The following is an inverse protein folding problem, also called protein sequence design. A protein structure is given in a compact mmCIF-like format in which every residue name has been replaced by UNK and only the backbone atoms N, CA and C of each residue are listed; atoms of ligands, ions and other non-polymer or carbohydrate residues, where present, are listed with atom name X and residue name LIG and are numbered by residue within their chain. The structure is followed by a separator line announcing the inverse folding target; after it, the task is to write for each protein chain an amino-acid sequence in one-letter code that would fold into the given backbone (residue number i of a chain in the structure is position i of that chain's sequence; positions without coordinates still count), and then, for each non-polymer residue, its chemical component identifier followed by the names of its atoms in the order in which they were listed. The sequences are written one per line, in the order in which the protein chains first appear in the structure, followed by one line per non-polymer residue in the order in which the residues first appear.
data_IF_619859650046
#
_entry.id   IF_619859650046
#
_cell.length_a   1.000
_cell.length_b   1.000
_cell.length_c   1.000
_cell.angle_alpha   90.00
_cell.angle_beta   90.00
_cell.angle_gamma   90.00
#
_symmetry.space_group_name_H-M   'P 1'
#
loop_
_entity.id
_entity.type
_entity.pdbx_description
1 polymer ?
#
# COMPACT_ATOMS: atom_id res chain seq x y z
N UNK A 1 -10.27 -5.66 -2.90
CA UNK A 1 -9.47 -4.64 -2.30
C UNK A 1 -8.22 -5.24 -1.88
N UNK A 2 -7.08 -4.44 -2.57
CA UNK A 2 -6.04 -5.05 -2.97
C UNK A 2 -4.94 -4.07 -2.14
N UNK A 3 -3.79 -5.02 -1.63
CA UNK A 3 -2.30 -4.11 -0.82
C UNK A 3 -1.63 -4.04 -2.08
N UNK A 4 -0.54 -3.13 -2.24
CA UNK A 4 0.33 -2.43 -3.07
C UNK A 4 1.48 -1.75 -2.24
N UNK A 5 2.79 -2.76 -2.20
CA UNK A 5 3.94 -2.82 -1.18
C UNK A 5 5.03 -2.55 -2.03
N UNK A 6 6.41 -2.45 -1.62
CA UNK A 6 7.08 -2.64 -1.80
C UNK A 6 8.20 -2.83 0.03
N UNK A 7 9.17 -3.70 -0.14
CA UNK A 7 9.04 -4.14 0.95
C UNK A 7 10.84 -4.87 0.97
N UNK A 8 11.61 -5.11 2.13
CA UNK A 8 13.01 -5.28 1.87
C UNK A 8 12.56 -6.63 2.43
N UNK A 9 14.16 -7.33 2.26
CA UNK A 9 14.21 -8.23 2.98
C UNK A 9 13.80 -9.04 4.13
N UNK A 10 13.28 -7.76 5.53
CA UNK A 10 12.78 -8.10 6.35
C UNK A 10 10.89 -7.75 6.82
N UNK A 11 11.19 -7.37 4.99
CA UNK A 11 9.27 -6.66 5.33
C UNK A 11 9.20 -5.82 5.67
N UNK A 12 10.28 -4.85 6.06
CA UNK A 12 10.61 -3.50 5.85
C UNK A 12 9.82 -2.26 4.52
N UNK A 13 9.23 -1.23 4.80
CA UNK A 13 8.63 -0.57 4.31
C UNK A 13 9.05 1.19 4.18
N UNK A 14 9.08 1.31 5.25
CA UNK A 14 10.23 2.63 5.33
C UNK A 14 11.06 2.84 6.51
N UNK A 15 11.87 4.34 6.72
CA UNK A 15 12.51 4.34 7.27
C UNK A 15 12.51 6.08 7.86
N UNK A 16 12.47 6.37 8.74
CA UNK A 16 12.51 8.07 9.42
C UNK A 16 11.16 8.94 8.81
N UNK A 17 10.52 8.32 7.74
CA UNK A 17 8.95 8.90 7.28
C UNK A 17 8.87 8.76 5.97
N UNK A 18 10.25 7.78 5.56
CA UNK A 18 10.79 8.01 3.76
C UNK A 18 10.07 6.66 3.91
N UNK A 19 10.43 6.63 2.35
CA UNK A 19 10.63 5.04 1.57
C UNK A 19 12.12 4.35 1.49
N UNK A 20 11.90 3.13 1.39
CA UNK A 20 13.58 2.52 1.73
C UNK A 20 14.57 3.17 0.60
N UNK A 21 13.87 2.97 -0.40
CA UNK A 21 14.62 3.63 -1.81
C UNK A 21 13.95 4.44 -3.11
N UNK A 22 14.55 4.40 -3.89
CA UNK A 22 13.65 5.17 -5.40
C UNK A 22 14.28 3.64 -6.16
N UNK A 23 13.00 3.50 -6.98
CA UNK A 23 12.97 2.58 -7.60
C UNK A 23 11.72 2.93 -8.92
N UNK A 24 12.08 2.97 -10.12
CA UNK A 24 11.87 3.81 -11.40
C UNK A 24 10.61 3.27 -11.62
N UNK A 25 11.14 1.75 -11.56
CA UNK A 25 10.08 0.81 -12.36
C UNK A 25 8.94 0.29 -11.47
N UNK A 26 9.36 0.43 -10.29
CA UNK A 26 8.37 0.31 -9.11
C UNK A 26 7.38 1.11 -9.03
N UNK A 27 8.07 2.60 -9.27
CA UNK A 27 6.95 3.91 -9.35
C UNK A 27 6.16 3.76 -10.29
N UNK A 28 6.53 3.53 -11.64
CA UNK A 28 5.88 3.57 -12.64
C UNK A 28 4.75 1.88 -12.58
N UNK A 29 5.25 1.31 -11.99
CA UNK A 29 4.11 0.13 -11.76
C UNK A 29 2.67 0.31 -11.03
N UNK A 30 3.28 1.41 -9.97
CA UNK A 30 2.17 1.57 -8.60
C UNK A 30 1.41 2.36 -9.84
N UNK A 31 2.14 3.74 -10.49
CA UNK A 31 1.15 4.61 -10.88
C UNK A 31 0.26 3.60 -11.99
N UNK A 32 0.96 2.80 -12.67
CA UNK A 32 -0.15 2.28 -13.47
C UNK A 32 -1.15 1.52 -13.27
N UNK A 33 -0.96 1.33 -12.24
CA UNK A 33 -2.20 -0.09 -11.64
C UNK A 33 -3.51 1.00 -10.72
N UNK A 34 -2.40 2.21 -10.47
CA UNK A 34 -4.24 2.95 -8.89
C UNK A 34 -4.02 4.20 -10.08
N UNK A 35 -3.84 4.46 -10.94
CA UNK A 35 -4.41 5.18 -12.22
C UNK A 35 -5.56 5.02 -12.18
N UNK A 36 -6.88 6.32 -11.99
CA UNK A 36 -8.03 6.06 -12.26
C UNK A 36 -8.98 5.56 -11.03
N UNK A 37 -8.18 5.09 -10.00
CA UNK A 37 -8.20 3.89 -8.82
C UNK A 37 -8.94 4.70 -7.47
N UNK A 38 -8.95 4.21 -6.58
CA UNK A 38 -9.32 4.57 -5.12
C UNK A 38 -7.97 3.91 -4.77
N UNK A 39 -7.24 5.06 -3.90
CA UNK A 39 -6.14 4.70 -2.87
C UNK A 39 -6.77 5.01 -1.56
N UNK A 40 -6.63 4.42 -0.89
CA UNK A 40 -6.44 4.47 0.77
C UNK A 40 -5.18 4.58 1.36
N UNK A 41 -5.20 5.63 2.33
CA UNK A 41 -3.93 5.56 2.93
C UNK A 41 -4.02 6.19 4.16
N UNK A 42 -3.02 6.27 5.16
CA UNK A 42 -3.19 7.40 6.05
C UNK A 42 -2.72 9.07 6.05
N UNK A 43 -2.77 9.12 7.25
CA UNK A 43 -2.35 10.86 7.24
C UNK A 43 -0.68 11.00 7.04
N UNK A 44 0.53 10.32 7.62
CA UNK A 44 1.89 10.28 7.26
C UNK A 44 2.10 9.72 6.03
N UNK A 45 1.55 9.35 5.51
CA UNK A 45 1.89 8.58 4.06
C UNK A 45 1.48 9.98 2.75
N UNK A 46 0.40 10.38 3.33
CA UNK A 46 -0.15 11.62 2.73
C UNK A 46 0.93 12.96 2.58
N UNK A 47 1.27 13.35 4.00
CA UNK A 47 2.73 13.80 4.12
C UNK A 47 3.82 13.72 3.77
N UNK A 48 3.95 12.24 3.74
CA UNK A 48 5.23 11.96 2.77
C UNK A 48 5.39 12.58 1.24
N UNK A 49 4.19 12.79 0.62
CA UNK A 49 3.93 13.11 -1.01
C UNK A 49 4.81 14.58 -1.16
N UNK A 50 5.25 14.94 -2.02
CA UNK A 50 5.31 15.91 -2.73
C UNK A 50 4.20 16.76 -2.55
N UNK A 51 4.56 18.39 -1.64
CA UNK A 51 3.68 19.29 -0.96
C UNK A 51 2.52 18.85 -0.08
N UNK A 52 2.73 17.31 0.14
CA UNK A 52 1.26 16.65 1.25
C UNK A 52 0.51 16.91 0.31
N UNK A 53 0.47 16.98 -1.16
CA UNK A 53 -1.24 16.50 -1.92
C UNK A 53 -1.50 15.33 -2.35
N UNK A 54 -2.90 15.01 -2.30
CA UNK A 54 -2.84 13.64 -3.21
C UNK A 54 -2.97 13.42 -4.21
N UNK A 55 -3.12 12.16 -4.67
CA UNK A 55 -2.58 11.77 -5.96
C UNK A 55 -3.05 11.91 -6.91
N UNK A 56 -2.83 12.80 -8.12
CA UNK A 56 -3.60 13.07 -9.41
C UNK A 56 -3.85 12.15 -9.87
N UNK A 57 -5.35 11.75 -10.58
CA UNK A 57 -6.09 10.78 -11.04
C UNK A 57 -6.45 9.98 -10.30
N UNK A 58 -6.70 10.45 -9.25
CA UNK A 58 -6.90 9.21 -8.50
C UNK A 58 -8.00 9.37 -7.44
N UNK A 59 -9.05 8.41 -6.82
CA UNK A 59 -9.44 8.35 -5.39
C UNK A 59 -8.87 8.63 -4.12
N UNK A 60 -8.73 9.93 -3.31
CA UNK A 60 -8.16 9.62 -1.95
C UNK A 60 -8.45 9.37 -1.07
N UNK A 61 -8.89 8.46 -0.21
CA UNK A 61 -9.49 8.26 0.62
C UNK A 61 -8.03 8.45 1.96
N UNK A 62 -8.49 9.12 2.85
CA UNK A 62 -6.81 9.15 3.84
C UNK A 62 -7.62 8.94 5.73
N UNK A 63 -7.57 8.06 6.13
CA UNK A 63 -7.70 7.50 7.21
C UNK A 63 -7.20 7.98 8.44
N UNK A 64 -7.77 9.09 9.52
CA UNK A 64 -6.86 9.79 10.51
C UNK A 64 -8.03 10.20 11.64
N UNK A 65 -7.60 10.65 12.32
CA UNK A 65 -8.29 11.01 13.60
C UNK A 65 -7.79 12.31 13.92
N UNK A 66 -7.35 12.44 13.32
CA UNK A 66 -6.57 14.24 13.00
C UNK A 66 -8.14 14.80 12.36
N UNK A 67 -8.87 16.04 13.47
CA UNK A 67 -10.16 16.76 13.11
C UNK A 67 -9.94 17.73 12.24
N UNK A 68 -8.74 18.32 12.26
CA UNK A 68 -8.34 19.20 11.52
C UNK A 68 -8.39 18.95 10.01
N UNK A 69 -7.73 17.79 9.59
CA UNK A 69 -7.59 17.45 8.24
C UNK A 69 -8.58 17.78 7.11
N UNK A 70 -8.47 18.38 6.89
CA UNK A 70 -9.33 18.31 5.32
C UNK A 70 -8.47 19.00 4.02
N UNK A 71 -9.18 19.01 3.15
CA UNK A 71 -8.75 19.22 2.01
C UNK A 71 -9.25 19.11 0.73
N UNK A 72 -9.04 20.01 -0.45
CA UNK A 72 -9.59 19.18 -1.91
C UNK A 72 -8.88 18.27 -2.04
N UNK A 73 -9.40 17.59 -2.94
CA UNK A 73 -9.06 16.36 -3.76
C UNK A 73 -9.32 14.80 -2.13
N UNK A 74 -9.64 15.07 -1.10
CA UNK A 74 -9.28 14.08 0.10
C UNK A 74 -10.87 14.02 -0.02
N UNK A 75 -11.02 12.78 0.76
CA UNK A 75 -12.43 11.94 1.59
C UNK A 75 -11.75 11.62 2.56
N UNK A 76 -12.21 11.88 3.55
CA UNK A 76 -11.61 11.95 4.59
C UNK A 76 -12.22 10.75 5.37
N UNK A 77 -12.15 9.87 6.16
CA UNK A 77 -12.43 9.02 7.09
C UNK A 77 -11.47 8.77 8.82
N UNK A 78 -12.76 8.66 9.60
CA UNK A 78 -12.12 8.58 10.84
C UNK A 78 -11.96 7.55 11.60
N UNK A 79 -12.42 6.12 11.10
CA UNK A 79 -12.39 4.95 11.25
C UNK A 79 -11.86 4.10 10.07
N UNK A 80 -11.66 2.94 10.38
CA UNK A 80 -11.87 1.71 9.48
C UNK A 80 -13.42 1.69 8.90
N UNK A 81 -14.10 1.45 10.00
CA UNK A 81 -15.76 0.98 9.68
C UNK A 81 -15.71 2.03 9.01
N UNK A 82 -16.05 3.52 9.10
CA UNK A 82 -16.16 4.86 8.10
C UNK A 82 -15.64 4.38 6.85
N UNK A 83 -14.45 4.22 6.49
CA UNK A 83 -13.65 3.87 5.35
C UNK A 83 -14.34 2.76 4.56
N UNK A 84 -14.54 1.70 5.23
CA UNK A 84 -15.32 0.43 4.68
C UNK A 84 -16.51 1.07 4.19
N UNK A 85 -17.65 1.83 4.93
CA UNK A 85 -18.44 2.68 4.11
C UNK A 85 -18.33 3.63 3.26
N UNK A 86 -17.90 4.22 2.90
CA UNK A 86 -16.75 4.61 2.57
C UNK A 86 -16.43 3.92 0.70
N UNK A 87 -15.97 3.02 1.07
CA UNK A 87 -15.64 2.36 -0.02
C UNK A 87 -16.60 1.32 -0.96
N UNK A 88 -17.61 1.02 -0.26
CA UNK A 88 -18.91 0.56 -0.76
C UNK A 88 -19.19 1.04 -1.83
N UNK A 89 -19.16 2.72 -2.43
CA UNK A 89 -19.31 3.23 -3.74
C UNK A 89 -19.20 2.60 -4.57
N UNK A 90 -17.61 1.83 -4.47
CA UNK A 90 -17.03 1.67 -5.29
C UNK A 90 -16.26 -0.46 -5.65
N UNK A 91 -16.13 -0.50 -7.07
CA UNK A 91 -15.67 -1.30 -7.38
C UNK A 91 -14.95 -1.90 -6.32
N UNK A 92 -14.94 -3.29 -5.46
CA UNK A 92 -13.73 -3.75 -4.69
C UNK A 92 -12.27 -4.31 -5.25
N UNK A 93 -12.41 -4.48 -6.62
CA UNK A 93 -10.75 -4.51 -7.56
C UNK A 93 -10.35 -3.21 -7.97
N UNK A 94 -11.17 -2.20 -7.79
CA UNK A 94 -10.73 -1.02 -8.27
C UNK A 94 -10.05 -0.59 -6.63
N UNK A 95 -9.92 -0.76 -5.52
CA UNK A 95 -9.25 -0.13 -4.31
C UNK A 95 -8.01 -0.73 -4.19
N UNK A 96 -7.02 0.12 -3.98
CA UNK A 96 -5.91 0.16 -3.72
C UNK A 96 -5.23 0.20 -2.01
N UNK A 97 -4.96 -0.20 -0.93
CA UNK A 97 -4.30 0.24 0.29
C UNK A 97 -2.85 0.63 -0.30
N UNK A 98 -2.23 1.30 0.08
CA UNK A 98 -1.06 1.96 0.14
C UNK A 98 -0.29 2.58 0.89
N UNK A 99 -0.61 2.35 1.95
CA UNK A 99 0.47 2.41 3.49
C UNK A 99 -0.16 3.66 4.40
N UNK A 100 0.48 4.23 5.67
CA UNK A 100 1.89 3.24 6.03
C UNK A 100 1.02 1.90 6.72
N UNK A 101 2.20 1.78 7.84
CA UNK A 101 2.78 0.21 8.80
C UNK A 101 0.59 0.15 9.09
N UNK A 102 -0.29 1.13 9.83
CA UNK A 102 -1.00 0.94 10.68
C UNK A 102 -2.38 0.92 9.47
N UNK A 103 -2.15 1.57 8.40
CA UNK A 103 -3.18 1.51 7.98
C UNK A 103 -2.85 -0.06 7.20
N UNK A 104 -2.62 -0.37 6.52
CA UNK A 104 -1.75 -2.23 5.73
C UNK A 104 -2.21 -3.02 6.91
N UNK A 105 -2.35 -2.72 8.00
CA UNK A 105 -2.53 -3.99 9.17
C UNK A 105 -3.84 -3.40 9.23
N UNK A 106 -4.36 -2.53 9.22
CA UNK A 106 -6.01 -2.61 9.71
C UNK A 106 -6.94 -2.89 8.46
N UNK A 107 -6.12 -2.95 7.82
CA UNK A 107 -7.23 -3.45 5.90
C UNK A 107 -6.49 -4.49 5.71
N UNK A 108 -5.90 -5.31 5.52
CA UNK A 108 -5.07 -6.64 5.22
C UNK A 108 -6.09 -7.75 5.48
N UNK A 109 -7.02 -7.80 6.67
CA UNK A 109 -7.54 -8.99 6.58
C UNK A 109 -8.88 -8.90 5.30
N UNK A 110 -9.30 -7.41 4.97
CA UNK A 110 -10.28 -7.44 4.15
C UNK A 110 -9.77 -7.32 2.23
N UNK A 111 -8.40 -7.38 2.33
CA UNK A 111 -7.55 -7.81 0.79
C UNK A 111 -7.85 -8.73 0.54
N UNK A 112 -7.84 -9.49 -0.95
CA UNK A 112 -8.02 -10.57 -1.68
C UNK A 112 -6.26 -10.68 -2.31
N UNK A 113 -6.28 -9.76 -2.38
CA UNK A 113 -4.78 -9.45 -3.36
C UNK A 113 -3.84 -8.75 -2.64
N UNK A 114 -2.60 -8.99 -2.70
CA UNK A 114 -1.47 -8.07 -2.57
C UNK A 114 -0.47 -8.12 -3.38
N UNK A 115 0.36 -6.93 -4.45
CA UNK A 115 1.25 -6.82 -5.14
C UNK A 115 2.14 -6.29 -3.98
N UNK A 116 3.58 -7.31 -4.47
CA UNK A 116 4.67 -7.32 -3.46
C UNK A 116 5.90 -6.72 -4.40
N UNK A 117 6.73 -5.65 -4.23
CA UNK A 117 7.74 -5.45 -4.72
C UNK A 117 8.82 -6.13 -3.98
N UNK A 118 9.41 -7.17 -4.06
CA UNK A 118 10.38 -7.51 -2.67
C UNK A 118 11.73 -7.43 -3.37
N UNK A 119 12.35 -6.42 -2.54
CA UNK A 119 13.97 -5.92 -2.76
C UNK A 119 14.95 -6.94 -2.17
N UNK A 120 15.99 -6.91 -2.73
CA UNK A 120 16.80 -7.99 -1.80
C UNK A 120 17.87 -7.11 -1.19
N UNK A 121 17.58 -6.36 -0.36
CA UNK A 121 18.49 -6.13 0.60
C UNK A 121 17.72 -5.77 1.73
N UNK A 122 18.52 -5.60 3.11
CA UNK A 122 18.07 -5.27 4.36
C UNK A 122 18.23 -3.82 4.45
N UNK A 123 17.53 -3.02 4.12
CA UNK A 123 17.85 -1.06 4.51
C UNK A 123 17.78 -0.77 6.13
N UNK A 124 17.16 -1.22 6.72
CA UNK A 124 17.20 -1.19 8.19
C UNK A 124 16.23 -0.52 8.25
N UNK A 125 14.82 -0.84 8.17
CA UNK A 125 13.58 -0.31 8.40
C UNK A 125 13.04 0.26 9.84
N UNK A 126 12.09 1.21 10.30
CA UNK A 126 11.33 1.55 11.52
C UNK A 126 10.30 1.04 11.14
N UNK A 127 9.78 0.48 10.11
CA UNK A 127 7.80 0.27 9.65
C UNK A 127 7.93 -0.72 9.10
N UNK A 128 6.89 -1.71 9.20
CA UNK A 128 6.90 -3.36 8.63
C UNK A 128 5.71 -3.40 7.86
N UNK A 129 5.54 -4.28 6.89
CA UNK A 129 4.21 -5.06 6.03
C UNK A 129 4.51 -6.45 7.12
N UNK A 130 3.14 -6.67 7.21
CA UNK A 130 3.19 -7.79 7.38
C UNK A 130 3.69 -8.89 6.82
N UNK A 131 4.46 -10.85 7.33
CA UNK A 131 5.58 -10.81 6.47
C UNK A 131 4.19 -12.10 5.94
N UNK A 132 4.24 -11.60 4.63
CA UNK A 132 2.66 -12.54 4.15
C UNK A 132 3.25 -14.11 3.95
N UNK A 133 4.17 -14.55 3.62
CA UNK A 133 5.42 -15.70 3.79
C UNK A 133 5.17 -16.49 5.15
N UNK A 134 4.45 -15.76 6.05
CA UNK A 134 4.07 -16.22 7.71
C UNK A 134 2.49 -16.40 8.16
N UNK A 135 1.78 -15.31 6.82
CA UNK A 135 0.30 -14.87 7.64
C UNK A 135 -0.34 -16.35 6.88
N UNK A 136 -0.96 -16.64 7.83
CA UNK A 136 -2.80 -17.76 7.57
C UNK A 136 -2.96 -17.49 6.62
N UNK A 137 -3.38 -17.97 5.63
CA UNK A 137 -4.32 -17.73 4.23
C UNK A 137 -3.96 -16.72 3.19
N UNK A 138 -2.59 -16.41 3.39
CA UNK A 138 -1.91 -15.52 2.10
C UNK A 138 -0.99 -16.94 1.65
N UNK A 139 -0.38 -16.71 0.27
CA UNK A 139 -0.17 -17.40 -0.48
C UNK A 139 0.56 -16.64 -1.43
N UNK A 140 1.95 -16.88 -1.98
CA UNK A 140 2.66 -16.14 -3.28
C UNK A 140 2.19 -17.18 -4.26
N UNK A 141 1.74 -16.24 -5.57
CA UNK A 141 1.09 -17.11 -6.57
C UNK A 141 1.73 -16.88 -8.02
N UNK A 142 2.27 -15.59 -7.77
CA UNK A 142 3.12 -15.21 -9.13
C UNK A 142 4.04 -14.77 -8.70
N UNK A 143 5.66 -15.06 -9.26
CA UNK A 143 6.99 -14.32 -9.26
C UNK A 143 7.58 -14.00 -10.09
N UNK A 144 7.62 -12.76 -10.64
CA UNK A 144 8.21 -12.07 -11.59
C UNK A 144 9.90 -12.61 -11.73
N UNK A 145 10.27 -12.07 -13.05
CA UNK A 145 11.62 -12.31 -13.30
C UNK A 145 12.39 -11.22 -12.26
N UNK A 146 13.40 -11.45 -12.11
CA UNK A 146 14.53 -10.98 -10.75
C UNK A 146 14.92 -9.67 -11.92
N UNK A 147 14.68 -8.31 -11.64
CA UNK A 147 15.16 -6.90 -12.46
C UNK A 147 16.14 -6.57 -11.30
N UNK A 148 16.98 -5.45 -11.90
CA UNK A 148 18.17 -4.63 -11.54
C UNK A 148 17.70 -2.83 -11.18
N UNK A 149 18.18 -2.28 -10.25
CA UNK A 149 18.43 -1.32 -10.84
C UNK A 149 19.72 -0.60 -9.53
N UNK A 150 20.79 0.14 -10.46
CA UNK A 150 21.77 0.42 -9.94
C UNK A 150 22.13 -0.63 -8.67
N UNK A 151 22.45 -1.75 -9.01
CA UNK A 151 22.71 -3.01 -8.05
C UNK A 151 21.95 -3.14 -7.10
N UNK A 152 20.53 -3.13 -6.71
CA UNK A 152 19.66 -3.65 -6.54
C UNK A 152 18.78 -4.51 -6.60
N UNK A 153 18.35 -5.55 -6.51
CA UNK A 153 18.02 -6.48 -7.38
C UNK A 153 16.39 -6.61 -6.52
N UNK A 154 15.33 -6.87 -7.47
CA UNK A 154 14.15 -7.17 -6.99
C UNK A 154 12.95 -7.58 -7.64
N UNK A 155 12.10 -8.32 -6.60
CA UNK A 155 11.01 -9.05 -8.08
C UNK A 155 9.28 -8.08 -7.46
N UNK A 156 8.55 -8.11 -8.17
CA UNK A 156 7.07 -8.20 -8.26
C UNK A 156 7.00 -9.31 -8.32
N UNK A 157 5.53 -9.62 -7.11
CA UNK A 157 5.29 -10.92 -6.68
C UNK A 157 3.50 -10.51 -6.52
N UNK A 158 2.72 -11.49 -6.46
CA UNK A 158 1.56 -11.53 -6.28
C UNK A 158 1.53 -12.36 -4.96
N UNK A 159 0.30 -11.96 -4.06
CA UNK A 159 -0.16 -12.88 -2.63
C UNK A 159 -1.26 -12.70 -2.87
N UNK A 160 -2.07 -14.01 -2.38
CA UNK A 160 -3.66 -13.99 -2.74
C UNK A 160 -4.13 -14.60 -1.23
N UNK A 161 -4.91 -14.10 -0.67
CA UNK A 161 -5.70 -14.47 0.43
C UNK A 161 -6.92 -15.30 0.41
N UNK A 162 -6.73 -16.02 1.05
CA UNK A 162 -7.50 -17.32 1.19
C UNK A 162 -9.21 -17.29 1.85
N UNK A 163 -8.37 -16.28 2.85
CA UNK A 163 -9.06 -16.19 4.05
C UNK A 163 -10.08 -14.60 4.22
N UNK A 164 -9.62 -13.92 2.81
CA UNK A 164 -10.35 -12.65 2.89
C UNK A 164 -11.40 -12.43 3.55
N UNK A 165 -11.86 -11.51 4.13
CA UNK A 165 -13.23 -10.81 5.00
C UNK A 165 -13.90 -9.59 4.24
N UNK A 166 -15.15 -10.25 4.26
CA UNK A 166 -16.36 -9.46 4.04
C UNK A 166 -16.53 -8.11 4.25
N UNK A 167 -16.89 -6.87 3.93
CA UNK A 167 -16.97 -5.83 4.54
C UNK A 167 -18.20 -4.83 3.95
#
# INVERSE_FOLDING_TARGET
MKAIVAVDEAWGIGKDGKLLTHLPEDMKFFRTVTKGKVVVLGRKTLQSFPDAKPLKNRINIVLTSDAALNGEGLIVCRSVADALRQLKEYDSDDVYIIGGQSVYEQFLPYCDTAYVTRMKRDFGADTWFVNLDRQEGWEETETGEEKEYEGLHFTFCTYKNRNCQDW
#
